data_IF_568300253224
#
_entry.id   IF_568300253224
#
_cell.length_a   1.000
_cell.length_b   1.000
_cell.length_c   1.000
_cell.angle_alpha   90.00
_cell.angle_beta   90.00
_cell.angle_gamma   90.00
#
_symmetry.space_group_name_H-M   'P 1'
#
loop_
_entity.id
_entity.type
_entity.pdbx_description
1 polymer ?
#
# COMPACT_ATOMS: atom_id res chain seq x y z
N UNK A 1 -23.77 2.18 -10.31
CA UNK A 1 -22.59 1.38 -11.03
C UNK A 1 -22.02 -0.04 -10.49
N UNK A 2 -21.75 -0.99 -10.81
CA UNK A 2 -22.03 -2.25 -10.69
C UNK A 2 -20.89 -2.87 -9.14
N UNK A 3 -21.46 -3.28 -8.26
CA UNK A 3 -19.94 -3.89 -7.46
C UNK A 3 -18.63 -4.24 -8.16
N UNK A 4 -19.16 -4.84 -9.08
CA UNK A 4 -17.86 -5.09 -9.91
C UNK A 4 -16.71 -4.27 -10.33
N UNK A 5 -17.34 -2.99 -10.69
CA UNK A 5 -16.42 -2.24 -11.64
C UNK A 5 -15.75 -1.87 -10.44
N UNK A 6 -15.87 -1.52 -8.81
CA UNK A 6 -15.31 -1.19 -7.45
C UNK A 6 -14.22 -2.57 -7.22
N UNK A 7 -14.60 -3.31 -7.64
CA UNK A 7 -13.90 -4.68 -7.68
C UNK A 7 -12.71 -4.98 -8.54
N UNK A 8 -13.57 -4.38 -9.71
CA UNK A 8 -11.93 -4.71 -11.43
C UNK A 8 -11.25 -3.10 -10.83
N UNK A 9 -11.46 -2.02 -10.63
CA UNK A 9 -10.43 -1.05 -9.54
C UNK A 9 -9.19 -1.42 -8.57
N UNK A 10 -9.86 -1.97 -7.45
CA UNK A 10 -9.55 -2.57 -6.41
C UNK A 10 -8.11 -3.68 -7.05
N UNK A 11 -8.86 -5.05 -8.28
CA UNK A 11 -7.67 -5.29 -8.69
C UNK A 11 -6.21 -4.64 -9.84
N UNK A 12 -7.19 -3.84 -10.10
CA UNK A 12 -6.55 -2.68 -11.42
C UNK A 12 -4.90 -2.23 -10.37
N UNK A 13 -5.66 -1.46 -9.44
CA UNK A 13 -4.94 -1.10 -8.59
C UNK A 13 -3.65 -1.89 -7.84
N UNK A 14 -4.15 -3.34 -7.64
CA UNK A 14 -3.44 -4.69 -6.61
C UNK A 14 -2.27 -4.98 -8.17
N UNK A 15 -2.97 -4.86 -9.19
CA UNK A 15 -2.41 -5.75 -10.65
C UNK A 15 -0.69 -4.48 -11.40
N UNK A 16 -0.64 -3.41 -10.61
CA UNK A 16 0.06 -2.37 -10.96
C UNK A 16 1.48 -3.30 -10.01
N UNK A 17 2.49 -3.50 -10.83
CA UNK A 17 3.59 -3.86 -10.19
C UNK A 17 4.15 -3.18 -9.29
N UNK A 18 3.41 -3.11 -7.47
CA UNK A 18 3.64 -2.60 -6.71
C UNK A 18 4.84 -2.78 -5.98
N UNK A 19 5.24 -4.29 -6.49
CA UNK A 19 6.48 -5.10 -6.40
C UNK A 19 7.31 -5.19 -7.12
N UNK A 20 8.11 -3.99 -7.48
CA UNK A 20 9.80 -4.25 -8.52
C UNK A 20 9.90 -5.11 -7.24
N UNK A 21 10.38 -6.14 -7.74
CA UNK A 21 11.54 -7.44 -7.02
C UNK A 21 12.62 -6.89 -6.92
N UNK A 22 13.28 -6.38 -5.51
CA UNK A 22 14.61 -6.56 -5.45
C UNK A 22 15.49 -7.04 -5.96
N UNK A 23 16.05 -7.52 -7.35
CA UNK A 23 16.65 -8.64 -7.99
C UNK A 23 17.85 -8.70 -6.80
N UNK A 24 17.74 -9.87 -5.94
CA UNK A 24 18.29 -10.65 -5.15
C UNK A 24 19.87 -9.83 -4.56
N UNK A 25 20.38 -9.31 -4.18
CA UNK A 25 21.78 -8.70 -4.04
C UNK A 25 21.87 -7.77 -2.97
N UNK A 26 20.86 -7.28 -2.32
CA UNK A 26 21.52 -5.44 -1.95
C UNK A 26 21.63 -6.35 -0.29
N UNK A 27 23.11 -6.42 0.04
CA UNK A 27 23.22 -5.34 1.65
C UNK A 27 22.99 -4.36 2.41
N UNK A 28 23.23 -3.56 0.69
CA UNK A 28 22.47 -1.87 1.35
C UNK A 28 20.79 -1.25 1.08
N UNK A 29 20.29 -1.53 1.94
CA UNK A 29 18.62 -0.82 1.90
C UNK A 29 18.64 0.08 2.80
N UNK A 30 19.21 1.39 2.19
CA UNK A 30 19.34 2.84 3.06
C UNK A 30 18.03 3.30 3.44
N UNK A 31 18.01 3.95 5.05
CA UNK A 31 16.36 4.58 5.37
C UNK A 31 16.04 5.70 4.13
N UNK A 32 16.77 6.72 3.64
CA UNK A 32 16.48 7.10 2.44
C UNK A 32 17.12 7.05 0.84
N UNK A 33 16.25 5.85 0.53
CA UNK A 33 16.87 5.31 -0.30
C UNK A 33 15.48 6.04 -1.70
N UNK A 34 15.44 5.51 -2.69
CA UNK A 34 14.12 5.74 -3.56
C UNK A 34 13.29 4.55 -3.63
N UNK A 35 13.94 3.11 -2.82
CA UNK A 35 12.92 2.53 -2.71
C UNK A 35 11.74 2.47 -1.49
N UNK A 36 12.07 3.41 -0.24
CA UNK A 36 11.34 3.80 0.65
C UNK A 36 10.53 4.72 0.27
N UNK A 37 10.88 5.97 -1.21
CA UNK A 37 10.29 6.76 -1.55
C UNK A 37 8.49 6.22 -2.12
N UNK A 38 9.39 4.78 -2.71
CA UNK A 38 8.01 3.94 -3.40
C UNK A 38 7.13 3.23 -2.39
N UNK A 39 7.90 2.83 -1.58
CA UNK A 39 7.01 2.19 -0.38
C UNK A 39 6.04 2.99 0.02
N UNK A 40 6.23 4.51 0.40
CA UNK A 40 5.51 5.83 1.12
C UNK A 40 4.35 6.33 0.17
N UNK A 41 4.92 6.40 -1.39
CA UNK A 41 4.08 6.87 -2.09
C UNK A 41 3.12 5.83 -2.31
N UNK A 42 3.17 4.89 -2.85
CA UNK A 42 2.47 3.61 -3.16
C UNK A 42 1.45 3.01 -2.28
N UNK A 43 1.74 3.35 -0.91
CA UNK A 43 1.15 3.43 0.11
C UNK A 43 0.10 4.36 0.20
N UNK A 44 0.75 5.16 0.32
CA UNK A 44 -0.19 6.53 0.24
C UNK A 44 -1.67 6.69 -1.16
N UNK A 45 -1.27 6.23 -1.97
CA UNK A 45 -2.09 6.28 -2.94
C UNK A 45 -2.93 5.84 -2.82
N UNK A 46 -2.39 4.17 -2.75
CA UNK A 46 -3.39 2.86 -2.13
C UNK A 46 -4.79 3.27 -1.17
N UNK A 47 -4.05 3.84 -0.16
CA UNK A 47 -4.96 4.02 1.02
C UNK A 47 -5.96 5.62 0.63
N UNK A 48 -5.47 6.24 0.19
CA UNK A 48 -6.31 7.38 -0.38
C UNK A 48 -7.55 7.21 -1.83
N UNK A 49 -6.74 6.18 -2.53
CA UNK A 49 -7.86 5.33 -3.59
C UNK A 49 -8.61 4.91 -3.33
N UNK A 50 -8.20 3.71 -2.12
CA UNK A 50 -9.30 2.73 -1.75
C UNK A 50 -10.29 3.37 -0.82
N UNK A 51 -10.03 4.67 0.16
CA UNK A 51 -10.74 5.16 0.81
C UNK A 51 -12.07 5.52 -0.32
N UNK A 52 -11.39 6.61 -1.09
CA UNK A 52 -12.45 7.39 -2.20
C UNK A 52 -13.55 6.28 -2.40
N UNK A 53 -12.52 4.92 -3.20
CA UNK A 53 -13.65 4.10 -4.49
C UNK A 53 -14.95 3.47 -3.17
N UNK A 54 -14.05 2.85 -1.58
CA UNK A 54 -15.66 2.76 -1.20
C UNK A 54 -16.46 3.67 -0.46
N UNK A 55 -15.99 4.92 -0.04
CA UNK A 55 -16.70 6.26 0.09
C UNK A 55 -17.58 6.37 -1.15
N UNK A 56 -17.10 7.10 -2.32
CA UNK A 56 -18.13 7.59 -3.50
C UNK A 56 -18.79 6.27 -4.31
N UNK A 57 -18.01 4.83 -4.78
CA UNK A 57 -17.91 4.06 -5.64
C UNK A 57 -19.70 3.04 -4.96
N UNK A 58 -18.72 2.55 -3.73
CA UNK A 58 -19.43 1.73 -2.80
C UNK A 58 -20.31 1.69 -1.66
N UNK A 59 -20.31 3.24 -1.66
CA UNK A 59 -21.43 3.95 -0.58
C UNK A 59 -20.96 3.77 0.84
N UNK A 60 -19.34 3.27 1.38
CA UNK A 60 -19.52 2.53 2.36
C UNK A 60 -18.93 3.65 3.56
N UNK A 61 -19.52 3.75 4.59
CA UNK A 61 -19.50 4.50 5.94
C UNK A 61 -17.90 5.01 5.89
N UNK A 62 -17.26 6.40 6.03
CA UNK A 62 -16.11 7.09 5.77
C UNK A 62 -15.38 6.41 6.83
N UNK A 63 -15.86 5.68 8.32
CA UNK A 63 -14.81 5.01 8.82
C UNK A 63 -14.49 3.85 9.01
N UNK A 64 -15.56 3.31 8.20
CA UNK A 64 -15.58 1.77 8.01
C UNK A 64 -14.03 1.81 6.72
N UNK A 65 -14.70 2.80 5.79
CA UNK A 65 -13.68 2.94 4.26
C UNK A 65 -12.11 3.14 4.94
N UNK A 66 -11.69 4.14 5.95
CA UNK A 66 -10.65 4.39 6.09
C UNK A 66 -10.05 3.00 6.61
N UNK A 67 -10.82 2.48 7.77
CA UNK A 67 -10.20 1.15 8.08
C UNK A 67 -9.89 0.38 7.15
N UNK A 68 -10.71 -0.26 6.34
CA UNK A 68 -10.55 -1.16 5.48
C UNK A 68 -9.55 -0.86 4.29
N UNK A 69 -9.61 0.31 4.06
CA UNK A 69 -8.37 0.97 2.83
C UNK A 69 -6.74 0.78 3.78
N UNK A 70 -7.05 1.32 4.79
CA UNK A 70 -5.31 1.11 5.73
C UNK A 70 -5.17 -0.24 6.20
N UNK A 71 -6.14 -0.85 6.45
CA UNK A 71 -5.80 -2.71 6.72
C UNK A 71 -5.44 -3.05 5.29
N UNK A 72 -5.84 -3.27 4.04
CA UNK A 72 -5.78 -3.80 2.98
C UNK A 72 -4.39 -2.96 2.79
N UNK A 73 -3.64 -2.07 2.93
CA UNK A 73 -2.62 -1.39 2.43
C UNK A 73 -1.58 -1.97 3.23
N UNK A 74 -1.82 -2.16 4.64
CA UNK A 74 -0.88 -2.73 5.41
C UNK A 74 -0.39 -4.41 4.96
N UNK A 75 -1.62 -5.11 4.79
CA UNK A 75 -1.82 -6.17 4.76
C UNK A 75 -0.79 -6.50 3.62
N UNK A 76 -1.00 -5.73 2.52
CA UNK A 76 -0.12 -5.88 1.00
C UNK A 76 1.20 -5.53 1.65
N UNK A 77 1.75 -4.62 1.91
CA UNK A 77 2.61 -4.11 2.15
C UNK A 77 3.78 -5.41 3.19
N UNK A 78 3.17 -5.94 4.37
CA UNK A 78 3.88 -7.23 4.63
C UNK A 78 3.57 -8.23 3.98
N UNK A 79 2.87 -8.61 3.14
CA UNK A 79 2.40 -9.81 2.34
C UNK A 79 3.91 -9.61 0.88
N UNK A 80 4.24 -8.44 0.53
CA UNK A 80 5.26 -8.42 0.21
C UNK A 80 6.83 -8.77 0.73
N UNK A 81 7.03 -8.03 2.16
CA UNK A 81 8.21 -8.53 2.65
C UNK A 81 8.16 -9.73 2.99
N UNK A 82 6.67 -10.90 3.46
CA UNK A 82 6.77 -11.81 3.60
C UNK A 82 7.20 -12.96 2.39
N UNK A 83 6.56 -12.60 1.35
CA UNK A 83 7.05 -13.04 0.15
C UNK A 83 8.87 -13.23 -0.30
N UNK A 84 8.90 -11.29 -0.10
CA UNK A 84 10.30 -11.24 -0.66
C UNK A 84 11.27 -11.89 0.53
N UNK A 85 11.21 -12.18 1.64
CA UNK A 85 11.79 -13.22 2.65
C UNK A 85 11.87 -14.81 1.96
N UNK A 86 11.21 -15.33 0.97
CA UNK A 86 10.59 -16.60 0.74
C UNK A 86 11.50 -17.04 -0.44
N UNK A 87 12.07 -15.90 -1.53
CA UNK A 87 13.07 -15.67 -2.40
C UNK A 87 13.92 -16.19 -1.93
N UNK A 88 15.16 -16.71 -3.22
CA UNK A 88 16.45 -17.53 -2.58
C UNK A 88 17.26 -15.95 -2.75
N UNK A 89 18.07 -15.69 -1.55
CA UNK A 89 18.55 -14.46 -1.49
C UNK A 89 18.14 -13.61 -0.94
N UNK A 90 16.17 -13.21 -0.57
CA UNK A 90 15.52 -12.17 0.10
C UNK A 90 15.84 -11.78 1.30
N UNK A 91 15.13 -10.94 1.85
CA UNK A 91 15.69 -10.55 2.96
C UNK A 91 14.42 -9.62 3.33
N UNK A 92 13.57 -10.02 4.95
CA UNK A 92 12.60 -8.92 5.20
C UNK A 92 13.18 -7.56 5.77
N UNK A 93 12.45 -6.62 4.88
CA UNK A 93 12.84 -5.18 4.77
C UNK A 93 11.92 -4.70 6.03
N UNK A 94 12.35 -4.72 7.20
CA UNK A 94 11.51 -3.75 8.31
C UNK A 94 11.25 -1.95 7.52
N UNK A 95 12.39 -1.81 6.81
CA UNK A 95 12.38 -0.49 6.53
C UNK A 95 11.28 0.07 5.79
N UNK A 96 11.14 -1.06 4.66
CA UNK A 96 10.37 -1.04 4.02
C UNK A 96 8.62 -0.99 4.36
N UNK A 97 8.58 -1.81 5.37
CA UNK A 97 7.31 -2.21 6.50
C UNK A 97 7.14 -0.46 6.74
N UNK A 98 7.92 0.46 7.63
CA UNK A 98 8.05 1.50 8.29
C UNK A 98 7.73 2.56 7.45
N UNK A 99 8.53 2.73 6.19
CA UNK A 99 7.75 3.80 5.10
C UNK A 99 6.39 3.22 4.53
N UNK A 100 6.40 2.19 4.61
CA UNK A 100 4.64 1.49 4.06
C UNK A 100 3.78 2.24 5.17
N UNK A 101 3.85 2.02 6.47
CA UNK A 101 2.86 2.69 7.51
C UNK A 101 2.89 3.82 7.92
N UNK A 102 4.22 4.96 7.63
CA UNK A 102 4.25 6.10 6.90
C UNK A 102 3.57 6.92 6.05
N UNK A 103 3.66 6.19 4.90
CA UNK A 103 2.30 6.12 3.71
C UNK A 103 1.28 6.34 4.63
N UNK A 104 0.71 4.83 4.60
CA UNK A 104 -0.28 5.03 5.08
C UNK A 104 -0.90 6.30 6.03
N UNK A 105 -0.60 6.36 7.10
CA UNK A 105 -0.23 7.59 8.35
C UNK A 105 -0.49 9.10 7.59
N UNK A 106 0.43 8.87 6.50
CA UNK A 106 0.30 10.30 5.65
C UNK A 106 -0.97 10.47 4.81
N UNK A 107 -1.91 9.16 4.79
CA UNK A 107 -3.11 9.26 3.78
C UNK A 107 -4.36 9.61 4.93
N UNK A 108 -3.97 8.53 5.91
CA UNK A 108 -5.21 9.24 6.83
C UNK A 108 -5.64 10.45 7.41
N UNK A 109 -3.98 11.41 7.18
CA UNK A 109 -3.87 12.41 7.76
C UNK A 109 -4.35 13.36 6.66
N UNK A 110 -4.04 12.89 5.50
CA UNK A 110 -4.15 13.98 4.18
C UNK A 110 -6.31 13.75 4.10
N UNK A 111 -6.74 12.47 3.70
CA UNK A 111 -8.08 12.18 4.33
C UNK A 111 -8.63 12.89 5.31
N UNK A 112 -8.21 13.06 6.28
CA UNK A 112 -9.27 14.01 7.23
C UNK A 112 -8.78 15.27 7.37
N UNK A 113 -7.90 15.85 6.61
CA UNK A 113 -7.75 17.43 6.61
C UNK A 113 -8.07 18.01 5.00
N UNK A 114 -8.13 17.30 4.51
CA UNK A 114 -8.30 17.66 3.20
C UNK A 114 -9.35 17.02 2.28
N UNK A 115 -10.55 15.80 2.50
CA UNK A 115 -11.16 15.22 2.31
C UNK A 115 -12.74 15.43 2.94
#
# INVERSE_FOLDING_TARGET
>A
MSKRVGLIVLLMVVSTPVFSSDTGGRIHDPWFGFDKLKHLSSSFILTTTGYYVQTRMVALPEQQSLSNAGMLTISLGLGKELLDRRKPGGIFSYRDLVANLTGVGLAVLFIKVVI
#
